data_IF_098674137481
#
_entry.id   IF_098674137481
#
_cell.length_a   1.000
_cell.length_b   1.000
_cell.length_c   1.000
_cell.angle_alpha   90.00
_cell.angle_beta   90.00
_cell.angle_gamma   90.00
#
_symmetry.space_group_name_H-M   'P 1'
#
loop_
_entity.id
_entity.type
_entity.pdbx_description
1 polymer ?
#
# COMPACT_ATOMS: atom_id res chain seq x y z
N UNK A 1 -6.01 -12.00 -3.16
CA UNK A 1 -6.87 -10.82 -2.73
C UNK A 1 -8.62 -11.40 -2.45
N UNK A 2 -9.44 -12.76 -2.92
CA UNK A 2 -10.44 -13.09 -2.53
C UNK A 2 -10.12 -12.98 -0.95
N UNK A 3 -8.94 -13.73 -0.73
CA UNK A 3 -8.90 -14.23 0.71
C UNK A 3 -8.63 -12.84 1.93
N UNK A 4 -8.38 -11.67 1.40
CA UNK A 4 -7.57 -10.48 1.75
C UNK A 4 -8.96 -9.85 1.62
N UNK A 5 -9.90 -10.03 0.96
CA UNK A 5 -10.97 -9.49 1.19
C UNK A 5 -12.58 -10.14 1.75
N UNK A 6 -12.30 -11.13 1.90
CA UNK A 6 -12.77 -12.19 2.76
C UNK A 6 -12.46 -11.44 4.18
N UNK A 7 -11.24 -11.28 4.47
CA UNK A 7 -10.70 -10.77 6.08
C UNK A 7 -11.13 -9.53 6.28
N UNK A 8 -11.21 -8.64 5.29
CA UNK A 8 -12.14 -7.41 5.39
C UNK A 8 -11.02 -6.18 5.04
N UNK A 9 -9.95 -6.79 4.62
CA UNK A 9 -8.84 -5.84 4.86
C UNK A 9 -9.08 -4.67 4.35
N UNK A 10 -8.95 -3.53 4.40
CA UNK A 10 -9.40 -2.42 4.33
C UNK A 10 -8.51 -1.59 3.10
N UNK A 11 -7.22 -2.27 3.18
CA UNK A 11 -5.97 -2.18 1.54
C UNK A 11 -5.46 -3.43 1.15
N UNK A 12 -5.34 -3.64 0.13
CA UNK A 12 -4.53 -4.67 0.08
C UNK A 12 -3.33 -4.24 -0.82
N UNK A 13 -1.86 -4.19 -0.92
CA UNK A 13 -0.69 -4.22 -1.34
C UNK A 13 -0.52 -5.14 -2.13
N UNK A 14 -0.05 -5.01 -3.77
CA UNK A 14 0.40 -6.05 -4.63
C UNK A 14 1.32 -5.11 -5.64
N UNK A 15 1.91 -5.79 -6.26
CA UNK A 15 3.32 -5.33 -7.16
C UNK A 15 2.80 -5.24 -8.57
N UNK A 16 3.31 -4.65 -9.44
CA UNK A 16 2.92 -4.63 -10.65
C UNK A 16 4.44 -4.92 -11.85
N UNK A 17 4.19 -5.56 -12.86
CA UNK A 17 5.30 -5.57 -13.70
C UNK A 17 4.76 -5.64 -15.05
N UNK A 18 5.12 -5.37 -15.76
CA UNK A 18 4.79 -6.03 -17.15
C UNK A 18 5.42 -7.11 -17.98
N UNK A 19 4.92 -7.64 -18.72
CA UNK A 19 4.92 -8.76 -19.87
C UNK A 19 5.52 -8.01 -21.23
N UNK A 20 5.63 -9.03 -21.67
CA UNK A 20 7.33 -8.16 -23.39
C UNK A 20 6.10 -7.96 -24.56
N UNK A 21 4.57 -8.66 -23.94
CA UNK A 21 3.61 -7.62 -24.70
C UNK A 21 2.71 -6.54 -24.42
N UNK A 22 3.33 -5.97 -23.00
CA UNK A 22 3.07 -4.84 -22.43
C UNK A 22 1.89 -4.69 -21.54
N UNK A 23 1.50 -6.07 -21.31
CA UNK A 23 0.49 -6.09 -20.36
C UNK A 23 0.96 -6.18 -18.70
N UNK A 24 0.21 -5.57 -17.71
CA UNK A 24 0.49 -5.11 -16.55
C UNK A 24 -0.21 -6.16 -15.66
N UNK A 25 0.85 -6.58 -15.24
CA UNK A 25 0.64 -8.50 -14.82
C UNK A 25 0.79 -7.96 -13.18
N UNK A 26 0.32 -9.12 -12.12
CA UNK A 26 0.50 -8.38 -10.62
C UNK A 26 1.59 -9.87 -9.86
N UNK A 27 2.66 -9.25 -9.78
CA UNK A 27 3.87 -10.33 -9.75
C UNK A 27 5.19 -9.40 -9.22
N UNK A 28 5.57 -10.17 -7.90
CA UNK A 28 6.69 -9.65 -7.32
C UNK A 28 8.24 -9.58 -7.53
N UNK A 29 8.40 -10.68 -7.89
CA UNK A 29 9.79 -11.50 -8.80
C UNK A 29 9.75 -10.99 -10.43
N UNK A 30 10.60 -10.64 -10.81
CA UNK A 30 10.89 -10.26 -12.26
C UNK A 30 11.01 -11.72 -12.56
N UNK A 31 11.54 -12.90 -11.92
CA UNK A 31 11.87 -13.97 -12.56
C UNK A 31 10.89 -14.88 -12.37
N UNK A 32 10.45 -15.68 -12.73
CA UNK A 32 8.87 -16.15 -12.76
C UNK A 32 9.18 -17.64 -11.70
N UNK A 33 10.55 -17.99 -11.73
CA UNK A 33 11.36 -19.31 -11.00
C UNK A 33 10.80 -19.61 -10.08
N UNK A 34 10.88 -18.59 -9.26
CA UNK A 34 10.17 -18.82 -7.75
C UNK A 34 9.02 -19.46 -7.49
N UNK A 35 7.92 -19.14 -8.15
CA UNK A 35 6.46 -19.37 -8.27
C UNK A 35 6.04 -19.84 -9.02
N UNK A 36 6.71 -20.51 -10.80
CA UNK A 36 5.86 -21.05 -11.57
C UNK A 36 6.87 -22.11 -11.85
N UNK A 37 8.24 -22.09 -11.18
CA UNK A 37 9.72 -22.92 -11.76
C UNK A 37 9.63 -22.36 -13.09
N UNK A 38 9.19 -21.36 -13.86
CA UNK A 38 9.98 -20.92 -15.27
C UNK A 38 11.04 -20.00 -15.15
N UNK A 39 11.78 -20.64 -15.99
CA UNK A 39 13.31 -19.56 -15.70
C UNK A 39 13.16 -18.18 -16.79
N UNK A 40 12.22 -18.56 -17.38
CA UNK A 40 12.31 -16.45 -17.78
C UNK A 40 12.05 -15.84 -16.74
N UNK A 41 12.55 -14.66 -17.61
CA UNK A 41 11.84 -12.90 -16.45
C UNK A 41 10.03 -12.99 -17.25
N UNK A 42 9.78 -12.14 -16.30
CA UNK A 42 8.19 -11.52 -16.83
C UNK A 42 7.85 -10.95 -18.13
N UNK A 43 8.94 -9.91 -18.42
CA UNK A 43 8.90 -9.39 -19.72
C UNK A 43 9.47 -10.02 -20.50
N UNK A 44 9.80 -11.46 -20.52
CA UNK A 44 10.71 -12.41 -21.67
C UNK A 44 9.63 -12.64 -22.58
N UNK A 45 8.19 -12.71 -21.90
CA UNK A 45 7.40 -13.81 -22.34
C UNK A 45 5.88 -12.62 -22.49
N UNK A 46 5.09 -12.92 -23.27
CA UNK A 46 3.58 -12.50 -23.57
C UNK A 46 3.18 -13.17 -22.81
N UNK A 47 1.86 -12.55 -22.26
CA UNK A 47 1.04 -12.51 -21.36
C UNK A 47 -0.02 -14.03 -21.37
N UNK A 48 -0.40 -14.04 -23.04
CA UNK A 48 -0.89 -15.85 -23.16
C UNK A 48 0.33 -16.55 -22.41
N UNK A 49 1.22 -16.64 -22.13
CA UNK A 49 2.42 -17.77 -21.72
C UNK A 49 2.49 -17.61 -20.64
N UNK A 50 2.44 -16.89 -20.09
CA UNK A 50 2.27 -16.20 -18.54
C UNK A 50 1.23 -17.15 -17.79
N UNK A 51 0.10 -16.49 -18.06
CA UNK A 51 -1.26 -16.29 -18.01
C UNK A 51 -1.53 -18.42 -17.95
N UNK A 52 -0.69 -19.66 -18.78
CA UNK A 52 -0.51 -20.73 -18.62
C UNK A 52 0.27 -21.39 -17.05
N UNK A 53 1.13 -20.74 -16.74
CA UNK A 53 2.12 -20.95 -15.40
C UNK A 53 1.29 -21.43 -14.38
N UNK A 54 1.65 -22.11 -13.40
CA UNK A 54 0.95 -22.12 -12.18
C UNK A 54 1.81 -21.57 -11.12
N UNK A 55 0.94 -20.27 -10.50
CA UNK A 55 1.73 -19.55 -9.76
C UNK A 55 1.30 -19.80 -7.86
N UNK A 56 0.56 -21.09 -8.30
CA UNK A 56 -0.15 -21.08 -6.34
C UNK A 56 0.66 -22.22 -6.43
N UNK A 57 1.17 -23.66 -6.55
CA UNK A 57 1.32 -24.83 -6.48
C UNK A 57 2.62 -24.51 -5.32
N UNK A 58 3.51 -23.76 -5.75
CA UNK A 58 4.72 -24.02 -4.79
C UNK A 58 4.90 -23.26 -3.39
N UNK A 59 3.64 -22.30 -3.19
CA UNK A 59 3.13 -22.06 -1.97
C UNK A 59 2.17 -23.26 -1.11
N UNK A 60 1.43 -23.48 -2.09
CA UNK A 60 0.70 -24.88 -1.04
C UNK A 60 -0.01 -25.48 -2.37
N UNK A 61 -0.33 -27.25 -2.44
CA UNK A 61 -0.97 -28.09 -3.28
C UNK A 61 -2.17 -27.54 -3.77
N UNK A 62 -3.62 -26.72 -2.26
CA UNK A 62 -4.51 -26.74 -2.45
C UNK A 62 -4.79 -25.51 -4.06
N UNK A 63 -3.55 -24.31 -3.95
CA UNK A 63 -3.72 -23.29 -4.77
C UNK A 63 -2.76 -23.41 -6.24
N UNK A 64 -2.74 -25.27 -6.43
CA UNK A 64 -2.64 -25.48 -7.87
C UNK A 64 -3.61 -25.06 -9.07
N UNK A 65 -2.78 -24.44 -9.68
CA UNK A 65 -3.89 -24.31 -11.00
C UNK A 65 -4.11 -22.25 -10.78
N UNK A 66 -3.86 -22.04 -9.72
CA UNK A 66 -3.70 -19.82 -10.19
C UNK A 66 -2.54 -19.73 -10.70
N UNK A 67 -2.79 -18.52 -11.27
CA UNK A 67 -2.24 -18.04 -12.49
C UNK A 67 -1.80 -16.78 -11.99
N UNK A 68 -0.87 -15.71 -12.65
CA UNK A 68 -0.49 -14.77 -12.41
C UNK A 68 -1.72 -14.11 -13.08
N UNK A 69 -2.45 -12.90 -12.44
CA UNK A 69 -3.37 -12.47 -12.80
C UNK A 69 -2.97 -10.70 -13.73
N UNK A 70 -3.69 -10.18 -14.04
CA UNK A 70 -3.62 -9.03 -14.54
C UNK A 70 -3.93 -7.34 -13.69
N UNK A 71 -3.11 -6.62 -13.62
CA UNK A 71 -3.34 -5.94 -12.97
C UNK A 71 -5.41 -5.26 -13.10
N UNK A 72 -5.87 -5.46 -14.49
CA UNK A 72 -7.16 -5.26 -14.97
C UNK A 72 -7.75 -5.98 -13.91
N UNK A 73 -7.33 -6.82 -13.95
CA UNK A 73 -8.51 -8.28 -13.05
C UNK A 73 -8.74 -8.25 -11.51
N UNK A 74 -7.53 -7.62 -10.96
CA UNK A 74 -7.34 -7.11 -9.47
C UNK A 74 -7.84 -5.85 -9.31
N UNK A 75 -7.91 -4.75 -10.59
CA UNK A 75 -8.73 -3.82 -10.40
C UNK A 75 -10.31 -4.05 -10.49
N UNK A 76 -10.61 -5.24 -10.97
CA UNK A 76 -12.18 -4.99 -11.23
C UNK A 76 -12.73 -6.06 -9.88
N UNK A 77 -11.88 -6.84 -9.77
CA UNK A 77 -12.22 -7.84 -8.55
C UNK A 77 -12.82 -6.91 -7.58
N UNK A 78 -11.72 -5.90 -6.81
CA UNK A 78 -11.41 -5.28 -5.78
C UNK A 78 -12.70 -4.01 -5.80
N UNK A 79 -12.98 -3.43 -6.35
CA UNK A 79 -13.53 -2.63 -6.97
C UNK A 79 -14.82 -2.21 -5.76
N UNK A 80 -14.59 -1.25 -5.30
CA UNK A 80 -15.64 -0.87 -4.19
C UNK A 80 -15.42 -2.22 -2.76
N UNK A 81 -14.94 -2.85 -2.82
CA UNK A 81 -14.50 -3.50 -2.04
C UNK A 81 -13.52 -3.48 -0.96
N UNK A 82 -12.14 -2.69 -1.46
CA UNK A 82 -10.80 -2.48 -0.94
C UNK A 82 -9.88 -1.30 -1.43
N UNK A 83 -9.74 -0.36 -0.23
CA UNK A 83 -8.18 0.30 -1.89
C UNK A 83 -7.15 -0.97 -1.66
N UNK A 84 -6.06 0.04 -2.98
CA UNK A 84 -5.03 -0.52 -3.50
C UNK A 84 -3.76 0.05 -2.73
N UNK A 85 -2.91 -0.49 -2.73
CA UNK A 85 -1.13 0.17 -2.55
C UNK A 85 -0.74 -0.59 -3.96
N UNK A 86 -0.72 -0.03 -5.06
CA UNK A 86 -0.02 -0.35 -6.07
C UNK A 86 1.62 -0.12 -6.13
N UNK A 87 2.63 -1.16 -5.75
CA UNK A 87 3.95 -0.69 -6.10
C UNK A 87 4.46 -1.17 -7.46
N UNK A 88 5.17 -0.16 -8.32
CA UNK A 88 5.21 0.22 -9.38
C UNK A 88 6.45 -0.27 -9.27
N UNK A 89 7.45 -1.64 -10.08
CA UNK A 89 8.57 -2.17 -9.85
C UNK A 89 8.98 -1.87 -11.48
N UNK A 90 9.59 -0.68 -11.43
CA UNK A 90 10.75 0.23 -12.25
C UNK A 90 11.82 -1.42 -12.93
N UNK A 91 11.66 -1.30 -14.24
CA UNK A 91 12.18 -1.68 -15.29
C UNK A 91 12.99 -1.18 -16.18
N UNK A 92 13.92 -1.32 -16.92
CA UNK A 92 14.73 -0.35 -18.39
C UNK A 92 13.88 -1.41 -19.08
N UNK A 93 13.06 -2.68 -19.10
CA UNK A 93 13.11 -3.53 -20.07
C UNK A 93 10.76 -3.19 -20.25
N UNK A 94 10.77 -2.35 -19.45
CA UNK A 94 9.35 -2.10 -19.89
C UNK A 94 8.85 -0.30 -19.27
N UNK A 95 9.22 0.20 -20.07
CA UNK A 95 9.18 1.84 -19.87
C UNK A 95 7.88 2.30 -19.87
N UNK A 96 7.18 1.78 -20.04
CA UNK A 96 5.80 2.06 -20.65
C UNK A 96 4.78 2.15 -19.13
N UNK A 97 5.46 1.09 -18.00
CA UNK A 97 4.42 0.65 -16.78
C UNK A 97 3.95 1.32 -16.04
N UNK A 98 4.49 2.00 -16.08
CA UNK A 98 3.98 3.54 -15.18
C UNK A 98 2.65 4.39 -15.72
N UNK A 99 2.85 4.28 -17.55
CA UNK A 99 2.02 5.18 -17.99
C UNK A 99 0.56 3.78 -18.35
N UNK A 100 0.83 2.59 -18.14
CA UNK A 100 -0.04 1.88 -18.17
C UNK A 100 -1.16 1.45 -17.23
N UNK A 101 -0.27 1.85 -16.10
CA UNK A 101 -0.64 1.57 -14.58
C UNK A 101 -1.79 2.80 -14.34
N UNK A 102 -1.06 3.81 -14.83
CA UNK A 102 -1.87 5.40 -14.38
C UNK A 102 -3.63 5.07 -15.69
N UNK A 103 -2.96 4.57 -16.48
CA UNK A 103 -4.73 4.30 -17.52
C UNK A 103 -5.27 3.40 -17.23
N UNK A 104 -4.70 1.79 -16.57
CA UNK A 104 -5.95 1.08 -15.66
C UNK A 104 -6.23 1.71 -14.67
N UNK A 105 -5.36 2.53 -13.90
CA UNK A 105 -6.41 3.03 -12.36
C UNK A 105 -7.45 4.31 -13.26
N UNK A 106 -7.46 4.47 -14.04
CA UNK A 106 -8.69 5.81 -14.65
C UNK A 106 -9.85 5.01 -15.11
N UNK A 107 -9.33 4.03 -15.86
CA UNK A 107 -10.69 3.02 -16.35
C UNK A 107 -11.25 2.22 -16.07
N UNK A 108 -10.83 2.44 -14.40
CA UNK A 108 -11.20 1.34 -13.48
C UNK A 108 -12.04 2.49 -12.57
N UNK A 109 -11.93 3.88 -12.29
CA UNK A 109 -12.51 5.16 -11.52
C UNK A 109 -11.71 4.62 -9.94
N UNK A 110 -10.44 4.16 -9.84
CA UNK A 110 -9.87 3.59 -8.91
C UNK A 110 -8.79 5.03 -8.30
N UNK A 111 -8.88 6.05 -9.10
CA UNK A 111 -7.62 6.97 -8.30
C UNK A 111 -7.62 7.64 -6.88
N UNK A 112 -8.94 7.80 -6.26
CA UNK A 112 -9.18 7.93 -5.00
C UNK A 112 -9.20 6.30 -4.16
N UNK A 113 -8.92 5.26 -4.51
CA UNK A 113 -9.57 4.31 -3.78
C UNK A 113 -7.70 3.68 -4.03
N UNK A 114 -6.63 4.47 -4.53
CA UNK A 114 -5.54 3.76 -4.74
C UNK A 114 -4.52 4.73 -4.21
N UNK A 115 -3.49 4.30 -4.14
CA UNK A 115 -2.08 4.53 -3.73
C UNK A 115 -0.73 4.01 -4.74
N UNK A 116 0.06 4.60 -5.04
CA UNK A 116 0.88 4.48 -6.26
C UNK A 116 2.41 4.14 -5.44
N UNK A 117 2.71 2.97 -4.75
CA UNK A 117 4.24 3.49 -4.87
C UNK A 117 5.37 2.34 -5.18
N UNK A 118 6.60 3.03 -4.86
CA UNK A 118 7.90 2.50 -5.79
C UNK A 118 9.04 2.56 -5.01
N UNK A 119 10.07 1.91 -4.98
CA UNK A 119 11.74 1.66 -4.59
C UNK A 119 12.23 3.01 -5.10
N UNK A 120 11.84 3.61 -6.56
CA UNK A 120 12.09 4.96 -7.71
C UNK A 120 11.74 6.04 -7.40
N UNK A 121 12.10 6.79 -6.94
CA UNK A 121 11.53 8.14 -6.86
C UNK A 121 11.20 8.71 -8.36
N UNK A 122 12.61 8.49 -9.37
CA UNK A 122 12.20 8.77 -10.80
C UNK A 122 10.14 8.13 -11.14
N UNK A 123 10.03 6.82 -10.96
CA UNK A 123 8.72 6.48 -11.02
C UNK A 123 7.33 7.36 -10.54
N UNK A 124 7.93 7.92 -9.21
CA UNK A 124 6.77 8.56 -8.25
C UNK A 124 6.87 9.53 -9.70
N UNK A 125 7.75 10.59 -9.91
CA UNK A 125 7.78 11.48 -10.47
C UNK A 125 6.97 11.32 -11.65
N UNK A 126 7.29 10.32 -12.76
CA UNK A 126 6.27 9.73 -13.58
C UNK A 126 4.95 9.54 -13.47
N UNK A 127 4.44 8.73 -12.19
CA UNK A 127 3.22 8.87 -11.95
C UNK A 127 2.45 10.55 -11.42
N UNK A 128 3.31 11.29 -10.52
CA UNK A 128 3.05 12.38 -10.78
C UNK A 128 2.96 13.49 -12.33
N UNK A 129 3.78 13.31 -12.96
CA UNK A 129 3.66 14.01 -14.56
C UNK A 129 2.17 13.48 -15.28
N UNK A 130 2.04 12.09 -14.93
CA UNK A 130 0.98 11.43 -15.42
C UNK A 130 -0.63 11.55 -14.88
N UNK A 131 -0.32 11.91 -13.55
CA UNK A 131 -1.64 12.29 -12.93
C UNK A 131 -1.22 12.76 -11.11
N UNK A 132 -1.27 14.09 -11.40
CA UNK A 132 -0.95 14.73 -9.85
C UNK A 132 -1.96 14.45 -8.53
N UNK A 133 -3.19 14.10 -8.85
CA UNK A 133 -3.97 13.63 -7.94
C UNK A 133 -3.87 12.29 -7.47
N UNK A 134 -3.26 11.35 -7.96
CA UNK A 134 -2.48 10.18 -7.39
C UNK A 134 -1.72 10.27 -6.58
N UNK A 135 -1.83 9.44 -5.01
CA UNK A 135 -1.25 9.27 -3.85
C UNK A 135 -0.11 9.16 -4.15
N UNK A 136 1.08 9.07 -3.50
CA UNK A 136 2.37 8.50 -4.35
C UNK A 136 3.21 8.16 -2.84
N UNK A 137 3.51 7.04 -2.37
CA UNK A 137 4.65 6.75 -1.56
C UNK A 137 6.06 6.05 -1.99
N UNK A 138 7.08 6.60 -1.26
CA UNK A 138 8.64 6.30 -1.28
C UNK A 138 8.87 4.93 -0.74
N UNK A 139 8.91 3.87 -1.43
CA UNK A 139 9.77 2.96 -0.30
C UNK A 139 11.27 2.79 -0.44
N UNK A 140 11.22 2.83 1.23
CA UNK A 140 12.57 2.54 1.89
C UNK A 140 12.87 1.36 2.49
N UNK A 141 13.86 0.68 1.51
CA UNK A 141 14.06 -0.49 2.25
C UNK A 141 15.43 -0.66 2.59
N UNK A 142 16.19 0.48 2.70
CA UNK A 142 17.19 0.30 3.87
C UNK A 142 16.83 1.83 4.35
N UNK A 143 16.93 1.90 6.02
CA UNK A 143 17.27 3.25 6.06
C UNK A 143 18.12 4.21 6.26
N UNK A 144 18.89 4.26 5.53
CA UNK A 144 19.92 5.22 4.85
C UNK A 144 19.03 6.75 4.16
N UNK A 145 19.15 7.94 5.30
CA UNK A 145 19.29 8.83 4.61
C UNK A 145 18.31 9.72 5.43
N UNK A 146 18.34 10.44 5.47
CA UNK A 146 17.55 11.72 6.24
C UNK A 146 16.57 12.53 5.14
N UNK A 147 16.48 12.16 3.91
CA UNK A 147 16.14 13.10 3.09
C UNK A 147 14.93 12.78 2.91
N UNK A 148 13.30 13.51 3.56
CA UNK A 148 11.94 13.55 3.38
C UNK A 148 11.30 14.54 2.81
N UNK A 149 12.49 15.53 1.99
CA UNK A 149 12.00 16.95 1.35
C UNK A 149 11.20 16.25 -0.19
N UNK A 150 10.64 15.68 -0.69
CA UNK A 150 10.76 14.92 -1.84
C UNK A 150 9.34 15.07 -2.35
N UNK A 151 9.35 16.15 -3.47
CA UNK A 151 7.56 16.29 -3.66
C UNK A 151 6.90 15.43 -3.94
N UNK A 152 7.13 14.54 -4.77
CA UNK A 152 6.83 13.12 -5.55
C UNK A 152 6.62 12.12 -4.53
N UNK A 153 6.89 12.21 -3.88
CA UNK A 153 6.21 11.38 -2.75
C UNK A 153 5.05 11.86 -1.31
N UNK A 154 3.86 11.66 -1.01
CA UNK A 154 3.27 12.41 -0.31
C UNK A 154 3.09 11.27 1.10
N UNK A 155 3.75 9.78 0.99
CA UNK A 155 4.07 9.54 2.37
C UNK A 155 5.37 8.44 1.49
N UNK A 156 5.75 7.93 3.04
CA UNK A 156 7.03 7.31 3.16
C UNK A 156 6.91 5.71 3.31
N UNK A 157 7.14 4.23 2.90
CA UNK A 157 6.75 3.12 3.13
C UNK A 157 8.08 2.40 3.45
N UNK A 158 8.14 2.34 4.47
CA UNK A 158 9.38 1.72 5.23
C UNK A 158 9.66 0.41 6.01
N UNK A 159 10.58 -0.17 5.53
CA UNK A 159 11.07 -1.34 6.27
C UNK A 159 11.23 -0.82 7.85
N UNK A 160 10.56 -2.46 8.79
CA UNK A 160 9.99 -2.07 10.19
C UNK A 160 11.51 -1.85 11.10
N UNK A 161 12.39 -2.29 10.71
CA UNK A 161 13.31 -2.24 11.94
C UNK A 161 14.32 -1.11 11.43
N UNK A 162 13.89 -0.54 10.52
CA UNK A 162 14.90 0.96 10.61
C UNK A 162 13.66 2.30 11.17
N UNK A 163 12.83 1.71 11.68
CA UNK A 163 11.53 3.22 11.93
C UNK A 163 12.16 3.28 13.26
N UNK A 164 12.70 4.84 13.75
CA UNK A 164 12.91 5.57 14.62
C UNK A 164 11.55 6.40 14.92
N UNK A 165 11.49 6.53 16.49
CA UNK A 165 10.84 8.10 16.79
C UNK A 165 10.96 9.41 16.08
N UNK A 166 12.12 9.82 15.96
CA UNK A 166 12.90 10.74 15.02
C UNK A 166 12.58 10.84 13.93
N UNK A 167 12.90 10.08 12.83
CA UNK A 167 12.08 9.19 11.74
C UNK A 167 10.49 9.49 11.49
N UNK A 168 9.43 8.98 12.42
CA UNK A 168 8.19 9.30 12.39
C UNK A 168 8.12 10.71 12.32
N UNK A 169 8.62 11.48 13.57
CA UNK A 169 8.41 12.81 14.05
C UNK A 169 9.25 13.82 12.76
N UNK A 170 10.11 13.25 11.79
CA UNK A 170 10.77 14.30 10.54
C UNK A 170 9.46 13.55 9.63
N UNK A 171 9.23 12.91 9.20
CA UNK A 171 7.85 12.53 8.39
C UNK A 171 6.81 13.86 7.90
N UNK A 172 6.35 13.36 9.66
CA UNK A 172 5.03 14.32 10.17
C UNK A 172 5.12 15.79 10.17
N UNK A 173 6.57 16.29 10.57
CA UNK A 173 6.47 17.55 10.55
C UNK A 173 6.45 18.10 8.96
N UNK A 174 6.94 17.58 7.97
CA UNK A 174 6.64 17.63 6.55
C UNK A 174 5.50 17.60 6.19
N UNK A 175 3.85 17.18 6.86
CA UNK A 175 2.47 17.03 6.47
C UNK A 175 2.91 15.75 5.88
N UNK A 176 3.66 14.76 6.10
CA UNK A 176 3.67 13.54 5.55
C UNK A 176 3.53 12.19 6.12
N UNK A 177 3.35 11.32 5.91
CA UNK A 177 2.48 9.70 6.59
C UNK A 177 3.43 8.77 6.42
N UNK A 178 3.81 7.84 7.35
CA UNK A 178 4.29 7.10 7.20
C UNK A 178 3.96 5.52 7.36
N UNK A 179 4.40 4.40 6.41
CA UNK A 179 3.58 3.16 6.39
C UNK A 179 4.97 2.21 6.84
N UNK A 180 4.46 1.29 7.55
CA UNK A 180 5.73 0.05 7.90
C UNK A 180 5.21 -1.56 7.27
N UNK A 181 6.36 -2.01 6.80
CA UNK A 181 6.49 -3.16 6.68
C UNK A 181 7.24 -3.74 6.58
N UNK A 182 7.43 -5.40 6.91
CA UNK A 182 6.62 -6.45 6.90
C UNK A 182 6.26 -7.11 8.49
N UNK A 183 4.61 -6.41 8.89
CA UNK A 183 4.09 -6.61 9.89
C UNK A 183 3.71 -7.89 10.09
N UNK A 184 4.07 -8.58 10.96
CA UNK A 184 3.66 -10.05 11.27
C UNK A 184 3.19 -10.53 12.65
N UNK A 185 3.60 -9.52 13.82
CA UNK A 185 3.74 -10.26 14.92
C UNK A 185 3.07 -8.98 15.87
N UNK A 186 1.67 -9.20 16.60
CA UNK A 186 1.15 -7.82 17.97
C UNK A 186 2.28 -7.23 18.40
N UNK A 187 3.06 -7.45 18.89
CA UNK A 187 4.10 -7.14 19.52
C UNK A 187 4.61 -5.85 18.95
N UNK A 188 5.16 -5.96 17.24
CA UNK A 188 5.73 -4.72 16.51
C UNK A 188 5.09 -4.18 15.85
N UNK A 189 3.79 -4.72 15.88
CA UNK A 189 2.65 -3.40 15.16
C UNK A 189 2.21 -2.82 16.62
N UNK A 190 2.00 -3.29 17.24
CA UNK A 190 1.73 -2.52 19.04
C UNK A 190 3.04 -1.37 19.11
N UNK A 191 4.40 -1.88 19.37
CA UNK A 191 5.45 -0.76 19.33
C UNK A 191 5.65 0.49 18.33
N UNK A 192 5.38 -0.07 16.81
CA UNK A 192 5.17 0.87 15.72
C UNK A 192 3.99 2.25 15.64
N UNK A 193 2.99 1.64 16.55
CA UNK A 193 1.45 2.09 16.62
C UNK A 193 2.17 3.40 17.62
N UNK A 194 2.83 2.89 19.01
CA UNK A 194 3.43 4.36 19.89
C UNK A 194 4.27 4.53 19.30
N UNK A 195 5.06 4.87 18.23
CA UNK A 195 6.11 5.54 17.96
C UNK A 195 5.30 6.43 16.71
N UNK A 196 3.95 6.75 16.66
CA UNK A 196 3.33 7.00 15.66
C UNK A 196 3.26 6.86 14.46
N UNK A 197 3.39 5.39 13.87
CA UNK A 197 3.36 4.75 12.56
C UNK A 197 1.59 4.79 12.10
N UNK A 198 1.58 5.72 10.77
CA UNK A 198 0.05 5.78 10.44
C UNK A 198 -0.46 4.15 10.21
N UNK A 199 0.25 3.78 9.18
CA UNK A 199 -0.11 2.43 8.53
C UNK A 199 0.53 1.24 8.40
N UNK A 200 0.20 -0.19 8.42
CA UNK A 200 0.47 -1.07 8.51
C UNK A 200 0.70 -2.47 7.77
N UNK A 201 1.65 -2.75 7.06
CA UNK A 201 1.43 -3.42 5.76
C UNK A 201 1.45 -5.33 6.12
N UNK A 202 0.99 -6.21 6.70
CA UNK A 202 0.67 -7.17 6.76
C UNK A 202 0.18 -8.47 5.49
N UNK A 203 1.55 -9.71 6.27
CA UNK A 203 0.94 -10.84 5.48
C UNK A 203 -0.23 -11.58 6.62
N UNK A 204 -0.76 -10.73 7.84
CA UNK A 204 -1.42 -11.45 8.97
C UNK A 204 -2.44 -10.51 9.24
N UNK A 205 -3.21 -9.91 8.00
CA UNK A 205 -4.45 -9.37 8.52
C UNK A 205 -5.11 -10.02 9.96
N UNK A 206 -5.29 -10.80 9.82
CA UNK A 206 -6.26 -11.72 11.16
C UNK A 206 -5.75 -11.56 12.85
N UNK A 207 -4.25 -11.21 12.48
CA UNK A 207 -3.43 -10.97 13.43
C UNK A 207 -3.51 -9.54 14.04
N UNK A 208 -3.54 -8.11 12.65
CA UNK A 208 -3.83 -6.95 12.72
C UNK A 208 -4.36 -6.00 12.79
N UNK A 209 -5.80 -6.71 11.95
CA UNK A 209 -6.96 -6.08 12.10
C UNK A 209 -7.05 -5.48 13.46
N UNK A 210 -7.78 -6.36 14.20
CA UNK A 210 -7.90 -6.34 15.61
C UNK A 210 -7.51 -5.38 16.21
N UNK A 211 -6.17 -5.36 15.93
CA UNK A 211 -5.31 -4.13 16.92
C UNK A 211 -5.63 -2.75 16.53
N UNK A 212 -6.00 -2.50 15.49
CA UNK A 212 -6.43 -1.35 14.83
C UNK A 212 -7.82 -1.01 15.35
N UNK A 213 -8.51 -1.95 15.27
CA UNK A 213 -10.05 -1.47 15.41
C UNK A 213 -10.27 -0.86 16.86
N UNK A 214 -9.15 -2.02 17.95
CA UNK A 214 -9.02 -1.42 19.54
C UNK A 214 -8.42 0.07 19.53
N UNK A 215 -7.52 0.79 18.73
CA UNK A 215 -6.62 1.91 18.85
C UNK A 215 -7.75 2.54 18.22
N UNK A 216 -8.40 2.50 17.00
CA UNK A 216 -9.77 3.64 16.63
C UNK A 216 -10.69 3.81 17.87
N UNK A 217 -11.15 3.18 18.34
CA UNK A 217 -12.39 3.17 19.63
C UNK A 217 -11.49 3.51 20.42
N UNK A 218 -10.52 3.41 21.30
CA UNK A 218 -9.74 4.04 22.04
C UNK A 218 -9.73 5.78 21.49
N UNK A 219 -9.07 6.40 20.58
CA UNK A 219 -9.26 7.47 20.10
C UNK A 219 -10.64 7.95 20.10
N UNK A 220 -11.15 7.46 19.29
CA UNK A 220 -12.45 8.03 18.89
C UNK A 220 -13.80 7.90 21.13
N UNK A 221 -12.92 7.32 21.78
CA UNK A 221 -13.07 7.80 23.49
C UNK A 221 -12.25 8.78 24.13
N UNK A 222 -11.38 8.60 23.43
CA UNK A 222 -10.53 10.42 23.64
C UNK A 222 -11.34 11.54 23.72
N UNK A 223 -11.59 11.26 22.19
CA UNK A 223 -12.02 12.54 21.60
C UNK A 223 -13.68 12.72 22.17
N UNK A 224 -13.94 11.97 22.63
CA UNK A 224 -15.69 11.93 23.16
C UNK A 224 -14.99 13.06 24.57
N UNK A 225 -14.17 12.11 25.32
CA UNK A 225 -13.97 12.99 26.78
C UNK A 225 -13.51 14.41 26.53
N UNK A 226 -12.68 14.77 25.46
CA UNK A 226 -11.94 15.83 25.18
C UNK A 226 -13.25 16.81 25.36
N UNK A 227 -14.23 16.32 24.11
CA UNK A 227 -15.54 16.83 23.91
C UNK A 227 -15.88 17.33 24.72
N UNK A 228 -16.38 16.45 25.55
CA UNK A 228 -17.29 16.90 27.01
C UNK A 228 -16.90 17.27 28.09
N UNK A 229 -15.81 17.45 28.14
CA UNK A 229 -14.67 18.29 29.16
C UNK A 229 -14.68 19.85 28.51
N UNK A 230 -15.09 20.15 27.70
CA UNK A 230 -14.96 21.49 26.19
C UNK A 230 -16.25 21.92 27.00
N UNK A 231 -16.90 21.32 26.51
CA UNK A 231 -18.50 21.46 27.02
C UNK A 231 -18.82 21.93 28.75
N UNK A 232 -17.92 21.13 29.34
CA UNK A 232 -17.91 21.65 31.13
C UNK A 232 -17.10 22.96 31.04
N UNK A 233 -16.22 23.03 30.25
CA UNK A 233 -15.45 24.84 30.51
C UNK A 233 -16.20 25.69 29.77
N UNK A 234 -16.94 25.51 28.72
CA UNK A 234 -18.25 26.92 27.92
C UNK A 234 -18.64 27.67 29.20
N UNK A 235 -18.53 28.81 28.77
CA UNK A 235 -19.16 29.49 29.72
C UNK A 235 -20.60 29.54 29.31
N UNK A 236 -21.19 29.53 30.42
CA UNK A 236 -22.59 29.94 29.88
C UNK A 236 -22.96 31.31 29.27
N UNK A 237 -23.85 31.26 27.96
CA UNK A 237 -24.10 32.36 27.00
C UNK A 237 -24.78 33.29 27.86
N UNK A 238 -24.18 34.34 27.79
CA UNK A 238 -24.18 35.87 28.74
C UNK A 238 -25.88 36.27 28.28
N UNK A 239 -26.63 35.55 28.11
CA UNK A 239 -27.77 35.75 27.29
C UNK A 239 -29.12 35.81 28.12
N UNK A 240 -28.81 35.32 29.84
CA UNK A 240 -29.97 35.01 30.69
C UNK A 240 -29.75 36.27 31.55
N UNK A 241 -29.13 37.02 31.28
CA UNK A 241 -29.05 38.75 32.45
C UNK A 241 -29.47 39.73 31.77
N UNK A 242 -30.90 39.86 31.23
CA UNK A 242 -31.08 41.07 31.13
C UNK A 242 -32.99 41.22 31.84
#
# INVERSE_FOLDING_TARGET
FEAALEHGSPRIELDVQMTADGVAVVTHDTSLRRCTGCSANIYDLPYAQVQQLDAGRWFHRQFTGSYIPTLEEVLALCKGKAELNIEIKPSTFTPTLEAETVRLIHAYNYGSDCVVTSQSYETLCKVKELDPDITTGYILALGVGTYYDLPAADFFSVESTFITAGMVQQIHLRGKTISAWTINRQQDAEKLLQLGVDDLITDKPEIIAPLLARDKALDNRLLWLRDQIQELFAAPDAEEAM
#
